data_IF_398044387518
#
_entry.id   IF_398044387518
#
_cell.length_a   1.000
_cell.length_b   1.000
_cell.length_c   1.000
_cell.angle_alpha   90.00
_cell.angle_beta   90.00
_cell.angle_gamma   90.00
#
_symmetry.space_group_name_H-M   'P 1'
#
loop_
_entity.id
_entity.type
_entity.pdbx_description
1 polymer ?
#
# COMPACT_ATOMS: atom_id res chain seq x y z
N UNK A 1 55.46 12.88 5.23
CA UNK A 1 54.86 13.53 3.98
C UNK A 1 53.70 12.30 3.31
N UNK A 2 53.85 10.83 3.34
CA UNK A 2 53.03 9.67 3.15
C UNK A 2 51.86 9.85 3.90
N UNK A 3 52.07 9.76 5.11
CA UNK A 3 51.07 9.71 6.63
C UNK A 3 50.14 10.77 6.38
N UNK A 4 50.40 12.20 6.17
CA UNK A 4 49.35 13.35 6.01
C UNK A 4 48.51 13.14 4.36
N UNK A 5 49.29 12.43 3.73
CA UNK A 5 48.34 12.22 2.04
C UNK A 5 47.43 11.11 2.83
N UNK A 6 47.86 10.19 3.23
CA UNK A 6 47.08 8.81 3.52
C UNK A 6 45.72 9.57 4.75
N UNK A 7 46.05 9.89 5.32
CA UNK A 7 45.08 10.59 6.84
C UNK A 7 44.29 11.25 5.37
N UNK A 8 44.25 12.45 4.67
CA UNK A 8 43.37 13.00 3.63
C UNK A 8 42.60 12.25 2.88
N UNK A 9 43.30 11.14 1.96
CA UNK A 9 42.53 10.06 1.55
C UNK A 9 41.56 9.32 2.44
N UNK A 10 41.84 8.96 3.37
CA UNK A 10 41.10 8.32 4.32
C UNK A 10 39.88 9.67 4.74
N UNK A 11 40.08 10.56 5.42
CA UNK A 11 38.90 11.43 5.86
C UNK A 11 38.01 11.71 4.50
N UNK A 12 38.88 11.84 3.29
CA UNK A 12 37.43 11.93 2.11
C UNK A 12 36.81 10.68 1.94
N UNK A 13 37.23 9.45 1.85
CA UNK A 13 36.50 8.51 1.93
C UNK A 13 35.24 8.73 2.91
N UNK A 14 35.48 8.75 4.42
CA UNK A 14 34.88 8.54 5.18
C UNK A 14 33.40 10.13 4.81
N UNK A 15 34.28 11.27 4.75
CA UNK A 15 33.28 12.12 4.22
C UNK A 15 32.52 11.67 2.93
N UNK A 16 32.96 11.02 1.64
CA UNK A 16 32.02 10.24 0.86
C UNK A 16 30.78 9.50 1.08
N UNK A 17 31.39 8.36 2.09
CA UNK A 17 30.74 6.99 3.09
C UNK A 17 29.63 7.66 3.18
N UNK A 18 29.85 8.61 4.46
CA UNK A 18 28.47 9.86 4.69
C UNK A 18 27.88 10.24 4.12
N UNK A 19 28.07 11.21 3.37
CA UNK A 19 27.31 11.78 2.37
C UNK A 19 26.07 10.35 1.38
N UNK A 20 27.36 9.43 1.31
CA UNK A 20 26.22 8.19 0.69
C UNK A 20 25.17 7.67 1.50
N UNK A 21 25.29 7.59 2.80
CA UNK A 21 24.31 6.82 3.60
C UNK A 21 23.57 7.94 3.91
N UNK A 22 23.57 9.12 4.12
CA UNK A 22 23.00 10.41 4.31
C UNK A 22 21.81 10.23 3.04
N UNK A 23 22.09 10.30 1.75
CA UNK A 23 21.44 10.24 0.66
C UNK A 23 20.48 8.98 0.54
N UNK A 24 21.02 7.70 1.03
CA UNK A 24 20.29 6.36 1.27
C UNK A 24 19.46 6.25 2.22
N UNK A 25 19.55 7.34 3.32
CA UNK A 25 18.46 7.41 4.71
C UNK A 25 17.26 8.15 4.38
N UNK A 26 18.16 9.63 3.62
CA UNK A 26 16.63 10.35 3.00
C UNK A 26 15.78 9.65 1.73
N UNK A 27 16.12 8.76 0.86
CA UNK A 27 15.72 7.80 -0.05
C UNK A 27 14.78 6.70 0.66
N UNK A 28 15.56 6.12 1.92
CA UNK A 28 14.61 5.31 2.63
C UNK A 28 13.30 5.83 3.45
N UNK A 29 14.04 7.16 3.89
CA UNK A 29 12.27 7.75 5.13
C UNK A 29 11.25 8.05 3.87
N UNK A 30 11.66 8.66 2.47
CA UNK A 30 10.44 8.92 1.58
C UNK A 30 9.91 7.83 1.00
N UNK A 31 10.58 6.24 0.96
CA UNK A 31 9.81 5.32 0.21
C UNK A 31 9.16 4.90 1.61
N UNK A 32 9.22 5.01 2.97
CA UNK A 32 8.68 4.41 3.95
C UNK A 32 7.14 5.60 4.21
N UNK A 33 7.38 6.73 3.80
CA UNK A 33 6.17 7.77 4.00
C UNK A 33 5.18 7.20 2.82
N UNK A 34 5.48 6.70 1.60
CA UNK A 34 5.32 6.66 0.21
C UNK A 34 4.72 5.09 0.30
N UNK A 35 4.85 4.55 1.30
CA UNK A 35 4.75 3.13 1.62
C UNK A 35 3.68 3.08 2.80
N UNK A 36 3.67 4.00 3.86
CA UNK A 36 2.60 4.40 4.72
C UNK A 36 1.46 4.84 3.81
N UNK A 37 1.56 5.95 3.59
CA UNK A 37 0.60 6.59 2.61
C UNK A 37 -0.23 5.68 1.84
N UNK A 38 0.18 4.97 0.78
CA UNK A 38 -0.17 3.51 0.15
C UNK A 38 -1.22 3.06 1.15
N UNK A 39 -0.81 2.48 1.78
CA UNK A 39 -1.47 1.84 2.69
C UNK A 39 -2.15 2.22 3.59
N UNK A 40 -2.29 3.41 3.97
CA UNK A 40 -3.75 4.37 4.29
C UNK A 40 -4.46 3.93 3.13
N UNK A 41 -4.64 4.83 2.40
CA UNK A 41 -5.15 4.96 1.08
C UNK A 41 -6.14 3.42 1.16
N UNK A 42 -5.09 1.67 0.90
CA UNK A 42 -5.67 0.76 0.37
C UNK A 42 -6.77 0.51 1.70
N UNK A 43 -6.22 0.76 2.81
CA UNK A 43 -7.12 0.37 4.18
C UNK A 43 -8.51 1.46 4.13
N UNK A 44 -8.08 2.46 3.94
CA UNK A 44 -9.59 3.44 3.63
C UNK A 44 -10.14 3.02 2.58
N UNK A 45 -10.08 2.12 1.17
CA UNK A 45 -10.75 1.74 0.01
C UNK A 45 -11.30 0.84 0.88
N UNK A 46 -10.86 -0.43 1.37
CA UNK A 46 -11.11 -1.73 2.26
C UNK A 46 -12.47 -1.30 3.12
N UNK A 47 -12.38 -0.30 3.51
CA UNK A 47 -13.41 0.70 4.40
C UNK A 47 -14.46 0.86 4.04
N UNK A 48 -14.09 1.90 2.90
CA UNK A 48 -15.27 2.10 2.20
C UNK A 48 -15.91 1.28 1.38
N UNK A 49 -15.75 0.36 0.75
CA UNK A 49 -16.43 -1.28 -0.09
C UNK A 49 -17.13 -1.58 0.82
N UNK A 50 -16.50 -1.57 1.97
CA UNK A 50 -17.25 -2.88 3.10
C UNK A 50 -18.80 -1.98 3.50
N UNK A 51 -18.53 -0.09 3.76
CA UNK A 51 -19.53 0.33 3.81
C UNK A 51 -20.94 -0.13 3.31
N UNK A 52 -20.28 0.85 2.15
CA UNK A 52 -20.87 0.54 0.79
C UNK A 52 -22.01 -0.99 0.38
N UNK A 53 -21.24 -2.08 0.73
CA UNK A 53 -22.08 -3.43 0.63
C UNK A 53 -23.18 -3.57 1.57
N UNK A 54 -22.51 -3.29 3.01
CA UNK A 54 -23.78 -3.27 4.03
C UNK A 54 -24.65 -2.20 3.62
N UNK A 55 -24.59 -0.51 3.23
CA UNK A 55 -25.53 0.12 3.12
C UNK A 55 -26.56 0.12 2.05
N UNK A 56 -26.04 -0.53 1.14
CA UNK A 56 -26.61 -0.92 -0.05
C UNK A 56 -27.47 -2.05 -0.27
N UNK A 57 -26.55 -3.10 0.12
CA UNK A 57 -27.18 -4.46 0.38
C UNK A 57 -27.89 -5.12 1.53
N UNK A 58 -27.34 -4.34 2.60
CA UNK A 58 -28.12 -4.40 4.25
C UNK A 58 -27.55 -5.76 4.42
N UNK A 59 -26.68 -6.58 4.22
CA UNK A 59 -25.83 -7.07 4.11
C UNK A 59 -24.23 -7.09 4.97
N UNK A 60 -23.83 -8.17 5.92
CA UNK A 60 -22.72 -7.86 6.13
C UNK A 60 -21.64 -8.55 5.63
N UNK A 61 -20.63 -8.30 4.64
CA UNK A 61 -19.94 -9.40 4.04
C UNK A 61 -19.18 -9.95 4.72
N UNK A 62 -18.89 -10.22 6.01
CA UNK A 62 -18.36 -11.35 6.46
C UNK A 62 -19.54 -12.34 6.88
N UNK A 63 -20.93 -12.39 6.78
CA UNK A 63 -21.65 -13.48 6.69
C UNK A 63 -21.54 -14.33 5.66
N UNK A 64 -21.26 -16.01 6.19
CA UNK A 64 -20.89 -17.05 5.59
C UNK A 64 -22.40 -17.46 4.80
N UNK A 65 -23.41 -16.81 5.57
CA UNK A 65 -25.00 -17.29 5.08
C UNK A 65 -25.13 -16.47 3.78
N UNK A 66 -24.67 -15.45 3.10
CA UNK A 66 -25.01 -14.71 2.08
C UNK A 66 -25.66 -15.89 0.89
N UNK A 67 -26.53 -15.65 0.13
CA UNK A 67 -26.14 -16.53 -1.26
C UNK A 67 -25.38 -15.95 -2.21
N UNK A 68 -24.98 -16.95 -3.21
CA UNK A 68 -24.17 -16.90 -4.36
C UNK A 68 -24.37 -16.17 -5.12
N UNK A 69 -25.86 -16.06 -5.44
CA UNK A 69 -26.14 -14.89 -6.79
C UNK A 69 -25.99 -13.52 -6.53
N UNK A 70 -26.62 -13.06 -5.13
CA UNK A 70 -26.47 -11.91 -4.18
C UNK A 70 -24.85 -11.24 -4.15
N UNK A 71 -24.07 -12.51 -3.72
CA UNK A 71 -21.94 -12.17 -3.77
C UNK A 71 -21.90 -12.12 -4.94
N UNK A 72 -22.19 -12.32 -6.54
CA UNK A 72 -22.77 -11.90 -7.54
C UNK A 72 -22.40 -10.25 -7.92
N UNK A 73 -23.78 -10.25 -7.80
CA UNK A 73 -24.29 -8.80 -8.38
C UNK A 73 -23.32 -7.67 -7.00
N UNK A 74 -23.31 -8.39 -6.17
CA UNK A 74 -22.11 -7.22 -4.83
C UNK A 74 -21.05 -6.97 -5.53
N UNK A 75 -20.02 -8.04 -5.94
CA UNK A 75 -19.16 -7.87 -6.94
C UNK A 75 -18.89 -7.36 -8.19
N UNK A 76 -19.98 -7.58 -8.31
CA UNK A 76 -20.20 -6.47 -10.34
C UNK A 76 -20.29 -5.35 -9.68
N UNK A 77 -21.31 -4.99 -8.14
CA UNK A 77 -21.48 -3.54 -7.82
C UNK A 77 -20.20 -3.08 -8.17
N UNK A 78 -19.13 -3.56 -6.98
CA UNK A 78 -18.32 -2.60 -6.29
C UNK A 78 -16.91 -2.70 -7.33
N UNK A 79 -17.13 -3.55 -8.21
CA UNK A 79 -16.43 -3.39 -9.41
C UNK A 79 -16.71 -2.47 -10.53
N UNK A 80 -18.51 -1.98 -10.70
CA UNK A 80 -18.32 -0.74 -11.11
C UNK A 80 -18.43 0.25 -11.19
N UNK A 81 -18.18 0.33 -9.32
CA UNK A 81 -18.33 1.73 -8.84
C UNK A 81 -17.17 1.93 -8.40
N UNK A 82 -16.27 1.19 -7.90
CA UNK A 82 -14.59 1.27 -7.33
C UNK A 82 -13.39 0.79 -8.26
N UNK A 83 -13.66 0.19 -10.02
CA UNK A 83 -12.65 -0.12 -10.60
C UNK A 83 -11.26 0.73 -10.78
N UNK A 84 -11.74 1.72 -11.09
CA UNK A 84 -10.22 2.85 -11.00
C UNK A 84 -9.31 2.55 -9.92
N UNK A 85 -9.93 3.12 -8.60
CA UNK A 85 -9.10 3.15 -7.05
C UNK A 85 -8.35 1.39 -6.78
N UNK A 86 -8.89 0.37 -6.74
CA UNK A 86 -8.94 -0.62 -6.55
C UNK A 86 -7.67 -1.11 -7.40
N UNK A 87 -7.96 -0.73 -8.87
CA UNK A 87 -6.92 -0.91 -9.80
C UNK A 87 -5.70 -0.26 -9.29
N UNK A 88 -5.46 0.82 -9.25
CA UNK A 88 -4.21 2.10 -7.99
C UNK A 88 -4.28 1.08 -7.06
N UNK A 89 -5.08 0.90 -5.93
CA UNK A 89 -4.83 0.37 -5.13
C UNK A 89 -4.18 -0.78 -4.71
N UNK A 90 -4.17 -1.46 -5.98
CA UNK A 90 -3.81 -3.33 -5.97
C UNK A 90 -4.96 -3.63 -5.23
N UNK A 91 -6.06 -3.52 -5.31
CA UNK A 91 -7.30 -4.18 -4.23
C UNK A 91 -7.97 -4.87 -5.42
N UNK A 92 -8.28 -6.33 -4.53
CA UNK A 92 -8.96 -7.36 -5.83
C UNK A 92 -9.98 -8.12 -4.30
N UNK A 93 -11.47 -7.85 -5.07
CA UNK A 93 -12.33 -8.11 -4.18
C UNK A 93 -12.97 -9.53 -4.81
N UNK A 94 -13.05 -11.08 -3.86
CA UNK A 94 -13.23 -12.32 -4.81
C UNK A 94 -15.18 -12.63 -4.33
N UNK A 95 -15.63 -13.44 -4.74
CA UNK A 95 -16.80 -13.87 -4.77
C UNK A 95 -17.10 -14.11 -3.15
N UNK A 96 -15.87 -14.28 -2.68
CA UNK A 96 -16.15 -14.98 -0.75
C UNK A 96 -16.17 -13.47 -0.52
N UNK A 97 -16.28 -12.29 -1.06
CA UNK A 97 -16.31 -10.91 -0.70
C UNK A 97 -15.59 -10.84 0.17
N UNK A 98 -14.14 -11.27 0.20
CA UNK A 98 -12.88 -11.08 1.05
C UNK A 98 -12.33 -10.29 -0.25
N UNK A 99 -11.00 -9.53 0.19
CA UNK A 99 -9.83 -9.25 -0.48
C UNK A 99 -9.00 -9.97 -0.40
N UNK A 100 -8.87 -10.23 -1.82
CA UNK A 100 -7.51 -10.96 -2.17
C UNK A 100 -6.23 -10.09 -0.95
N UNK A 101 -5.48 -11.52 -1.14
CA UNK A 101 -3.99 -10.60 -0.43
C UNK A 101 -3.46 -10.03 -1.16
#
# INVERSE_FOLDING_TARGET
MKAIIDFFRRWIQQWKDYFRMRKIDKLTATLQDNLIERTKARVALKKEIYQFITDEFKVNPRSKFIKPSLRREIVDAVYAKYRQRMEECKVVVNYSLQFAK
#
